data_IF_714846208644
#
_entry.id   IF_714846208644
#
_cell.length_a   1.000
_cell.length_b   1.000
_cell.length_c   1.000
_cell.angle_alpha   90.00
_cell.angle_beta   90.00
_cell.angle_gamma   90.00
#
_symmetry.space_group_name_H-M   'P 1'
#
loop_
_entity.id
_entity.type
_entity.pdbx_description
1 polymer ?
#
# COMPACT_ATOMS: atom_id res chain seq x y z
N UNK A 1 5.55 12.42 -10.29
CA UNK A 1 4.25 12.37 -11.05
C UNK A 1 3.95 12.28 -12.88
N UNK A 2 3.84 13.51 -12.72
CA UNK A 2 3.76 14.38 -14.55
C UNK A 2 4.85 13.20 -15.38
N UNK A 3 6.06 13.42 -14.97
CA UNK A 3 6.66 13.09 -15.92
C UNK A 3 6.82 11.28 -15.78
N UNK A 4 6.46 10.45 -14.80
CA UNK A 4 6.42 9.35 -15.55
C UNK A 4 5.14 9.47 -16.32
N UNK A 5 4.00 10.08 -16.16
CA UNK A 5 2.77 9.61 -16.82
C UNK A 5 3.04 9.88 -18.16
N UNK A 6 4.02 11.18 -18.33
CA UNK A 6 3.86 11.62 -19.71
C UNK A 6 4.61 10.23 -20.13
N UNK A 7 5.43 9.48 -19.95
CA UNK A 7 6.56 8.54 -20.62
C UNK A 7 5.39 6.92 -20.45
N UNK A 8 4.83 6.73 -19.58
CA UNK A 8 4.17 5.64 -18.92
C UNK A 8 3.51 4.86 -20.48
N UNK A 9 3.60 3.82 -20.17
CA UNK A 9 2.73 2.42 -21.51
C UNK A 9 0.83 2.26 -20.74
N UNK A 10 -0.10 2.38 -21.47
CA UNK A 10 -0.93 2.04 -21.07
C UNK A 10 -0.79 -0.01 -20.62
N UNK A 11 0.11 -0.03 -21.21
CA UNK A 11 0.44 -1.31 -20.22
C UNK A 11 0.97 -1.23 -18.32
N UNK A 12 1.87 -0.28 -18.64
CA UNK A 12 2.61 -0.35 -17.05
C UNK A 12 1.68 0.72 -16.49
N UNK A 13 0.40 1.66 -16.82
CA UNK A 13 -0.60 2.07 -16.06
C UNK A 13 -1.40 0.97 -15.84
N UNK A 14 -1.95 0.40 -16.30
CA UNK A 14 -3.13 -0.68 -16.22
C UNK A 14 -2.28 -1.86 -15.03
N UNK A 15 -0.74 -1.98 -15.11
CA UNK A 15 -0.32 -2.60 -14.09
C UNK A 15 -0.42 -2.21 -12.75
N UNK A 16 0.17 -1.23 -12.41
CA UNK A 16 0.02 -0.24 -11.22
C UNK A 16 -1.10 -0.15 -10.62
N UNK A 17 -2.32 0.28 -12.03
CA UNK A 17 -3.52 0.43 -11.07
C UNK A 17 -4.01 -1.05 -10.81
N UNK A 18 -3.68 -2.37 -11.21
CA UNK A 18 -4.25 -3.59 -10.81
C UNK A 18 -3.60 -3.96 -9.53
N UNK A 19 -2.17 -3.31 -9.46
CA UNK A 19 -1.22 -3.67 -7.99
C UNK A 19 -1.73 -3.18 -7.07
N UNK A 20 -2.17 -2.01 -7.05
CA UNK A 20 -3.21 -0.86 -5.95
C UNK A 20 -4.34 -1.59 -5.62
N UNK A 21 -5.11 -2.33 -6.47
CA UNK A 21 -6.93 -2.79 -6.03
C UNK A 21 -6.67 -3.91 -5.41
N UNK A 22 -6.72 -4.31 -4.28
CA UNK A 22 -7.31 -5.39 -3.39
C UNK A 22 -8.99 -5.86 -4.15
N UNK A 23 -9.16 -4.91 -4.53
CA UNK A 23 -10.96 -5.71 -5.14
C UNK A 23 -10.93 -6.59 -6.13
N UNK A 24 -11.35 -7.77 -5.90
CA UNK A 24 -11.23 -8.52 -6.77
C UNK A 24 -12.25 -8.14 -8.15
N UNK A 25 -13.18 -7.03 -8.69
CA UNK A 25 -13.04 -6.49 -10.14
C UNK A 25 -12.51 -5.15 -10.40
N UNK A 26 -11.65 -4.98 -10.06
CA UNK A 26 -10.26 -3.92 -10.40
C UNK A 26 -10.02 -4.10 -11.71
N UNK A 27 -9.34 -5.46 -12.19
CA UNK A 27 -8.67 -6.21 -13.46
C UNK A 27 -9.08 -5.35 -14.29
N UNK A 28 -10.33 -5.44 -14.93
CA UNK A 28 -11.49 -4.91 -15.79
C UNK A 28 -11.28 -3.07 -15.60
N UNK A 29 -11.23 -2.47 -14.85
CA UNK A 29 -11.14 -0.85 -14.40
C UNK A 29 -10.06 -0.16 -14.57
N UNK A 30 -8.96 -1.69 -14.44
CA UNK A 30 -7.53 -0.99 -14.45
C UNK A 30 -7.06 -0.67 -16.12
N UNK A 31 -7.34 -1.14 -16.89
CA UNK A 31 -7.19 -0.86 -18.33
C UNK A 31 -8.11 -0.13 -18.93
N UNK A 32 -9.58 0.23 -18.48
CA UNK A 32 -10.32 1.21 -18.38
C UNK A 32 -9.39 2.50 -18.08
N UNK A 33 -8.81 2.62 -17.00
CA UNK A 33 -8.60 4.19 -16.61
C UNK A 33 -7.23 4.21 -16.81
N UNK A 34 -6.44 3.22 -17.33
CA UNK A 34 -5.35 3.33 -17.68
C UNK A 34 -5.39 4.20 -19.40
N UNK A 35 -6.52 3.52 -19.98
CA UNK A 35 -6.67 3.95 -21.82
C UNK A 35 -6.94 4.81 -21.62
N UNK A 36 -8.06 5.82 -20.48
CA UNK A 36 -8.83 6.98 -20.45
C UNK A 36 -7.99 7.99 -20.19
N UNK A 37 -6.66 7.69 -19.55
CA UNK A 37 -5.30 8.50 -19.20
C UNK A 37 -4.36 8.98 -20.02
N UNK A 38 -3.84 8.30 -20.71
CA UNK A 38 -3.07 8.28 -22.34
C UNK A 38 -4.06 8.94 -23.20
N UNK A 39 -5.52 8.70 -23.48
CA UNK A 39 -6.13 9.15 -24.75
C UNK A 39 -6.70 10.94 -24.26
N UNK A 40 -6.71 10.93 -22.69
CA UNK A 40 -6.28 12.60 -21.97
C UNK A 40 -5.22 13.05 -22.46
N UNK A 41 -4.44 12.72 -22.39
CA UNK A 41 -3.00 13.31 -22.84
C UNK A 41 -2.78 13.21 -23.96
N UNK A 42 -3.20 12.42 -25.03
CA UNK A 42 -3.05 12.24 -26.45
C UNK A 42 -4.04 13.78 -26.66
N UNK A 43 -5.37 13.66 -26.48
CA UNK A 43 -5.88 15.23 -26.28
C UNK A 43 -5.91 16.34 -26.29
N UNK A 44 -4.99 16.57 -24.83
CA UNK A 44 -5.15 17.56 -24.24
C UNK A 44 -3.72 18.28 -23.54
N UNK A 45 -2.72 16.92 -24.14
CA UNK A 45 -1.15 17.00 -23.70
C UNK A 45 -0.71 16.75 -22.40
N UNK A 46 0.61 16.84 -21.94
CA UNK A 46 0.91 16.46 -20.55
C UNK A 46 -0.14 16.52 -19.60
N UNK A 47 -0.73 15.34 -18.71
CA UNK A 47 -1.14 15.59 -17.68
C UNK A 47 -0.56 16.51 -16.41
N UNK A 48 -0.50 17.54 -16.45
CA UNK A 48 -0.01 18.80 -15.48
C UNK A 48 -0.57 18.57 -14.17
N UNK A 49 -1.61 18.79 -13.91
CA UNK A 49 -2.34 19.29 -12.40
C UNK A 49 -3.29 17.90 -12.20
N UNK A 50 -3.28 17.64 -10.81
CA UNK A 50 -3.71 16.77 -9.98
C UNK A 50 -5.40 16.72 -9.92
N UNK A 51 -5.96 17.88 -10.03
CA UNK A 51 -7.54 18.13 -10.78
C UNK A 51 -7.74 17.31 -11.82
N UNK A 52 -7.08 17.81 -13.49
CA UNK A 52 -6.99 16.72 -14.27
C UNK A 52 -7.28 15.07 -14.17
N UNK A 53 -6.02 15.00 -13.74
CA UNK A 53 -5.97 13.42 -13.05
C UNK A 53 -7.11 13.01 -12.65
N UNK A 54 -7.97 13.40 -11.24
CA UNK A 54 -8.55 13.02 -10.49
C UNK A 54 -10.47 13.30 -11.32
N UNK A 55 -10.21 14.18 -12.79
CA UNK A 55 -11.34 14.63 -13.37
C UNK A 55 -11.28 13.51 -14.71
N UNK A 56 -10.43 12.90 -15.11
CA UNK A 56 -10.58 11.85 -16.36
C UNK A 56 -10.82 10.23 -15.18
N UNK A 57 -10.54 10.51 -14.26
CA UNK A 57 -10.44 8.74 -13.26
C UNK A 57 -12.19 8.95 -13.23
N UNK A 58 -12.61 9.92 -12.33
CA UNK A 58 -14.31 10.36 -11.76
C UNK A 58 -15.08 10.48 -13.13
N UNK A 59 -14.39 10.45 -14.22
CA UNK A 59 -15.43 10.15 -15.77
C UNK A 59 -15.16 8.81 -15.53
N UNK A 60 -14.27 8.09 -15.59
CA UNK A 60 -14.14 6.06 -15.60
C UNK A 60 -15.61 5.44 -14.77
N UNK A 61 -14.87 6.28 -13.62
CA UNK A 61 -15.39 5.41 -12.16
C UNK A 61 -16.68 6.03 -12.28
N UNK A 62 -17.09 7.01 -12.36
CA UNK A 62 -19.19 7.56 -12.56
C UNK A 62 -19.47 6.45 -13.67
N UNK A 63 -18.71 6.32 -14.62
CA UNK A 63 -19.35 5.47 -16.11
C UNK A 63 -19.89 3.44 -15.48
N UNK A 64 -19.04 3.24 -14.74
CA UNK A 64 -18.70 2.15 -13.77
C UNK A 64 -19.45 1.86 -12.82
N UNK A 65 -19.46 2.60 -12.07
CA UNK A 65 -20.50 2.57 -10.76
C UNK A 65 -21.62 2.86 -10.52
N UNK A 66 -22.66 3.83 -11.62
CA UNK A 66 -23.44 4.53 -11.34
C UNK A 66 -23.77 5.12 -10.62
N UNK A 67 -25.44 5.01 -10.31
CA UNK A 67 -25.58 5.78 -9.25
C UNK A 67 -25.12 5.81 -7.64
N UNK A 68 -24.50 4.29 -7.48
CA UNK A 68 -23.55 4.10 -6.43
C UNK A 68 -22.34 5.17 -6.27
N UNK A 69 -21.69 4.91 -7.07
CA UNK A 69 -20.60 5.88 -7.45
C UNK A 69 -20.40 7.32 -6.79
N UNK A 70 -21.50 7.75 -6.93
CA UNK A 70 -21.96 8.93 -6.05
C UNK A 70 -22.32 9.41 -5.04
N UNK A 71 -22.65 8.25 -4.09
CA UNK A 71 -22.76 8.15 -2.45
C UNK A 71 -21.64 7.89 -2.08
N UNK A 72 -20.07 7.40 -2.51
CA UNK A 72 -19.07 7.58 -1.64
C UNK A 72 -18.67 8.66 -1.15
N UNK A 73 -18.22 8.20 0.37
CA UNK A 73 -17.95 9.80 1.14
C UNK A 73 -16.21 9.93 0.34
N UNK A 74 -16.20 9.50 -0.54
CA UNK A 74 -14.39 10.15 -0.67
C UNK A 74 -14.62 9.76 -1.84
N UNK A 75 -13.69 11.03 -3.02
CA UNK A 75 -13.62 11.06 -4.19
C UNK A 75 -12.80 9.98 -4.94
N UNK A 76 -13.28 9.23 -6.19
CA UNK A 76 -12.92 8.08 -6.65
C UNK A 76 -11.21 8.01 -6.77
N UNK A 77 -11.09 9.65 -7.46
CA UNK A 77 -9.26 9.75 -7.60
C UNK A 77 -9.13 9.50 -6.42
N UNK A 78 -8.88 9.12 -5.13
CA UNK A 78 -8.25 9.58 -4.02
C UNK A 78 -7.19 8.61 -3.65
N UNK A 79 -8.01 7.04 -3.89
CA UNK A 79 -7.27 5.86 -3.85
C UNK A 79 -6.09 5.74 -4.55
N UNK A 80 -6.82 6.34 -5.92
CA UNK A 80 -5.38 6.44 -7.45
C UNK A 80 -4.21 7.37 -6.78
N UNK A 81 -4.73 8.33 -6.57
CA UNK A 81 -3.28 9.43 -6.02
C UNK A 81 -2.85 8.79 -5.13
N UNK A 82 -2.65 8.12 -4.20
CA UNK A 82 -2.55 7.54 -2.82
C UNK A 82 -1.55 6.50 -3.67
N UNK A 83 -1.82 5.66 -4.42
CA UNK A 83 -1.25 4.60 -4.82
C UNK A 83 -0.30 5.08 -5.97
N UNK A 84 0.02 5.94 -6.98
CA UNK A 84 0.71 6.64 -7.88
C UNK A 84 1.67 6.93 -6.97
N UNK A 85 1.15 7.92 -5.70
CA UNK A 85 2.00 8.57 -4.98
C UNK A 85 3.47 7.50 -3.99
N UNK A 86 2.41 6.67 -3.45
CA UNK A 86 3.16 5.47 -3.03
C UNK A 86 4.32 4.56 -3.62
N UNK A 87 3.79 4.44 -5.23
CA UNK A 87 4.80 3.55 -5.80
C UNK A 87 5.66 4.91 -6.58
N UNK A 88 5.62 5.86 -6.79
CA UNK A 88 6.40 6.92 -7.46
C UNK A 88 7.61 6.85 -6.19
N UNK A 89 7.42 7.50 -5.17
CA UNK A 89 7.70 7.51 -4.21
C UNK A 89 8.11 6.48 -3.25
N UNK A 90 8.27 5.17 -3.86
CA UNK A 90 9.10 3.87 -3.19
C UNK A 90 8.58 3.77 -1.74
N UNK A 91 7.40 4.39 -1.18
CA UNK A 91 6.76 4.45 0.05
C UNK A 91 7.26 3.13 0.84
N UNK A 92 6.76 1.77 0.73
CA UNK A 92 6.69 0.74 1.10
C UNK A 92 8.39 0.19 1.01
N UNK A 93 9.31 0.28 0.17
CA UNK A 93 11.03 0.30 0.66
C UNK A 93 11.37 1.14 1.49
N UNK A 94 11.06 2.46 1.46
CA UNK A 94 10.99 3.51 2.46
C UNK A 94 11.25 2.93 3.91
N UNK A 95 9.87 2.19 4.12
CA UNK A 95 9.24 1.96 5.30
C UNK A 95 9.68 0.72 5.58
N UNK A 96 10.33 -0.72 5.08
CA UNK A 96 10.81 -1.32 5.39
C UNK A 96 12.48 -1.02 5.87
N UNK A 97 13.08 -0.56 4.93
CA UNK A 97 14.31 0.56 5.14
C UNK A 97 14.51 1.04 6.25
N UNK A 98 13.41 1.73 6.65
CA UNK A 98 13.29 2.27 8.38
C UNK A 98 13.30 1.66 9.31
N UNK A 99 12.27 0.60 9.29
CA UNK A 99 12.01 -0.17 10.14
C UNK A 99 13.42 -0.98 10.87
N UNK A 100 14.09 -1.28 9.36
CA UNK A 100 15.31 -1.95 9.34
C UNK A 100 16.09 -0.98 10.29
N UNK A 101 16.36 -0.04 9.59
CA UNK A 101 17.38 0.77 10.65
C UNK A 101 17.43 1.14 12.04
N UNK A 102 15.68 1.59 12.38
CA UNK A 102 15.25 1.89 13.70
C UNK A 102 16.18 0.62 14.65
N UNK A 103 15.20 -0.64 13.96
CA UNK A 103 15.34 -1.81 15.12
C UNK A 103 16.91 -1.85 15.16
N UNK A 104 18.04 -1.84 14.49
CA UNK A 104 19.87 -1.35 14.44
C UNK A 104 20.13 -0.74 15.43
N UNK A 105 18.79 0.58 15.59
CA UNK A 105 19.39 1.30 16.51
C UNK A 105 18.89 1.59 18.10
N UNK A 106 17.76 0.67 18.01
CA UNK A 106 17.18 1.05 19.70
C UNK A 106 18.02 0.18 20.25
N UNK A 107 18.12 0.69 21.57
CA UNK A 107 18.69 0.16 22.51
C UNK A 107 17.52 -0.55 23.28
N UNK A 108 18.19 -1.42 24.35
CA UNK A 108 17.20 -2.59 25.55
C UNK A 108 16.27 -1.85 25.64
N UNK A 109 14.67 -2.07 25.89
CA UNK A 109 14.11 -1.38 26.55
C UNK A 109 13.33 0.52 25.78
N UNK A 110 14.16 0.05 24.62
CA UNK A 110 13.88 1.77 23.22
C UNK A 110 12.50 0.90 22.94
N UNK A 111 11.47 2.00 22.47
CA UNK A 111 10.66 2.28 21.65
C UNK A 111 10.52 2.33 20.46
N UNK A 112 9.77 1.97 19.40
CA UNK A 112 9.55 2.54 17.97
C UNK A 112 8.16 2.50 17.72
N UNK A 113 7.43 3.75 17.66
CA UNK A 113 6.27 4.22 16.67
C UNK A 113 6.01 4.17 15.53
N UNK A 114 5.60 3.55 15.05
CA UNK A 114 4.87 3.96 13.64
C UNK A 114 3.26 4.29 12.95
N UNK A 115 3.45 5.34 12.36
CA UNK A 115 2.24 5.79 12.37
C UNK A 115 1.66 5.49 10.77
N UNK A 116 0.65 4.50 11.13
CA UNK A 116 0.18 3.49 9.39
C UNK A 116 -0.87 4.97 9.39
N UNK A 117 -0.86 4.47 7.65
CA UNK A 117 -1.74 5.31 7.19
C UNK A 117 -3.01 4.85 5.95
N UNK A 118 -2.15 3.75 5.84
CA UNK A 118 -2.80 2.72 4.68
C UNK A 118 -2.46 1.23 5.37
N UNK A 119 -3.74 0.33 4.76
CA UNK A 119 -3.84 -0.55 5.18
C UNK A 119 -2.58 -2.07 4.96
N UNK A 120 -1.85 -1.34 3.89
CA UNK A 120 -0.73 -2.02 3.79
C UNK A 120 0.59 -1.78 4.53
N UNK A 121 0.67 -0.56 4.93
CA UNK A 121 1.63 -0.12 5.75
C UNK A 121 1.54 -0.60 7.21
N UNK A 122 0.50 -1.56 7.83
CA UNK A 122 -0.08 -1.74 8.95
C UNK A 122 1.06 -3.28 8.78
N UNK A 123 0.32 -3.75 7.52
CA UNK A 123 0.30 -5.24 7.48
C UNK A 123 2.19 -5.35 6.77
N UNK A 124 2.93 -4.65 6.51
CA UNK A 124 4.60 -4.23 6.10
C UNK A 124 5.19 -4.94 7.56
N UNK A 125 4.62 -3.52 8.68
CA UNK A 125 4.58 -3.10 10.34
C UNK A 125 4.63 -4.87 10.74
N UNK A 126 3.49 -5.29 10.62
CA UNK A 126 3.53 -6.72 10.93
C UNK A 126 4.23 -8.28 10.94
N UNK A 127 4.28 -7.75 9.36
CA UNK A 127 4.94 -8.87 8.70
C UNK A 127 6.05 -8.48 9.06
N UNK A 128 7.29 -7.36 9.13
CA UNK A 128 8.56 -7.35 9.87
C UNK A 128 8.43 -7.28 11.76
N UNK A 129 7.47 -7.12 12.36
CA UNK A 129 7.81 -7.80 13.86
C UNK A 129 7.87 -9.41 13.81
N UNK A 130 6.78 -9.99 12.97
CA UNK A 130 6.82 -11.40 12.91
C UNK A 130 8.53 -12.01 12.96
N UNK A 131 8.59 -11.43 11.67
CA UNK A 131 9.98 -11.75 11.04
C UNK A 131 11.62 -11.57 12.40
N UNK A 132 10.85 -10.35 12.95
CA UNK A 132 12.04 -9.95 14.13
C UNK A 132 11.98 -10.58 16.10
N UNK A 133 10.22 -10.98 15.57
CA UNK A 133 10.32 -11.31 17.27
C UNK A 133 10.38 -13.20 17.15
N UNK A 134 10.42 -13.60 16.20
CA UNK A 134 10.64 -14.96 16.48
C UNK A 134 11.75 -15.32 17.46
N UNK A 135 11.48 -16.56 17.90
CA UNK A 135 12.96 -16.93 18.61
C UNK A 135 13.88 -17.78 18.19
N UNK A 136 15.13 -17.32 18.42
CA UNK A 136 16.31 -18.09 17.46
C UNK A 136 15.56 -19.79 17.06
N UNK A 137 16.20 -20.36 16.72
CA UNK A 137 16.26 -22.07 16.81
C UNK A 137 17.07 -22.40 18.14
N UNK A 138 17.99 -21.92 18.41
CA UNK A 138 18.69 -22.32 19.80
C UNK A 138 17.71 -21.85 20.94
N UNK A 139 17.13 -20.57 21.28
CA UNK A 139 16.37 -20.40 22.23
C UNK A 139 15.47 -21.49 22.14
N UNK A 140 14.52 -21.73 20.63
CA UNK A 140 13.28 -22.61 20.75
C UNK A 140 13.60 -24.03 21.21
N UNK A 141 14.78 -24.87 20.76
CA UNK A 141 15.03 -25.62 21.88
C UNK A 141 15.34 -25.59 23.53
N UNK A 142 16.04 -24.52 23.56
CA UNK A 142 16.31 -24.62 24.76
C UNK A 142 14.67 -23.73 25.82
N UNK A 143 13.95 -23.51 25.31
CA UNK A 143 12.70 -23.16 25.75
C UNK A 143 11.73 -24.23 25.79
N UNK A 144 11.32 -25.41 26.99
CA UNK A 144 10.98 -26.54 27.04
C UNK A 144 9.46 -27.03 26.56
N UNK A 145 8.52 -25.62 26.76
CA UNK A 145 7.34 -25.56 26.88
C UNK A 145 6.77 -24.56 25.59
N UNK A 146 6.13 -24.79 24.55
CA UNK A 146 5.29 -23.71 23.88
C UNK A 146 4.36 -22.92 24.72
N UNK A 147 3.38 -23.25 25.92
CA UNK A 147 3.05 -21.99 26.28
C UNK A 147 4.54 -20.81 27.12
N UNK A 148 5.31 -21.36 27.55
CA UNK A 148 6.67 -20.56 27.92
C UNK A 148 6.93 -19.92 26.69
N UNK A 149 6.87 -20.13 25.16
CA UNK A 149 7.37 -19.23 24.41
C UNK A 149 6.45 -18.45 24.37
N UNK A 150 5.41 -18.85 24.03
CA UNK A 150 4.04 -17.47 23.62
C UNK A 150 3.97 -16.47 24.55
N UNK A 151 4.33 -16.66 26.22
CA UNK A 151 4.53 -15.61 27.12
C UNK A 151 5.75 -14.70 27.08
N UNK A 152 7.30 -15.39 26.17
CA UNK A 152 8.04 -14.65 25.71
C UNK A 152 8.20 -14.42 24.77
N UNK A 153 7.47 -14.82 23.66
CA UNK A 153 6.85 -14.34 22.34
C UNK A 153 5.69 -13.96 22.20
N UNK A 154 4.96 -12.97 22.62
CA UNK A 154 3.60 -12.93 22.35
C UNK A 154 3.44 -13.00 21.31
N UNK A 155 3.58 -12.26 19.88
CA UNK A 155 3.14 -12.35 18.86
C UNK A 155 3.30 -13.50 17.86
N UNK A 156 4.30 -14.47 18.73
CA UNK A 156 4.36 -15.76 18.08
C UNK A 156 3.21 -16.77 17.66
N UNK A 157 1.92 -16.25 18.71
CA UNK A 157 1.08 -17.06 19.04
C UNK A 157 -0.21 -16.56 18.71
N UNK A 158 -0.20 -15.44 18.11
CA UNK A 158 -1.58 -14.24 18.33
C UNK A 158 -2.27 -13.92 16.65
N UNK A 159 -3.42 -14.23 16.25
CA UNK A 159 -3.50 -13.80 14.95
C UNK A 159 -3.81 -12.10 14.95
N UNK A 160 -3.46 -11.55 15.78
CA UNK A 160 -4.06 -10.08 16.30
C UNK A 160 -3.36 -9.42 15.58
N UNK A 161 -4.26 -8.34 15.17
CA UNK A 161 -3.78 -7.24 14.09
C UNK A 161 -3.15 -5.97 15.20
N UNK A 162 -1.43 -6.00 15.12
CA UNK A 162 -1.24 -5.11 16.11
C UNK A 162 -0.85 -3.31 15.71
N UNK A 163 -2.00 -3.22 14.26
CA UNK A 163 -2.29 -1.84 14.16
C UNK A 163 -3.09 -0.74 14.67
N UNK A 164 -3.07 -0.72 16.05
CA UNK A 164 -3.65 -0.16 16.97
C UNK A 164 -3.36 1.01 16.92
#
# INVERSE_FOLDING_TARGET
MHEWLANASVAELAWLLREGDRHPSAGMHAERMAQAIVDDQDRHGPCMSARRFADVIEEVMSNIHGVEGRQRASHPATGVIGLFRAFLNQEVEHLRAGLAAAFRRLRPGGRCVVACARPQDHEEVRRFLMEHEAPSPEITERLPSPRRRLELFPLAGTDLDYSV
#
